data_IF_556519420453
#
_entry.id   IF_556519420453
#
_cell.length_a   1.000
_cell.length_b   1.000
_cell.length_c   1.000
_cell.angle_alpha   90.00
_cell.angle_beta   90.00
_cell.angle_gamma   90.00
#
_symmetry.space_group_name_H-M   'P 1'
#
loop_
_entity.id
_entity.type
_entity.pdbx_description
1 polymer ?
#
# COMPACT_ATOMS: atom_id res chain seq x y z
N UNK A 1 51.66 -10.36 61.51
CA UNK A 1 51.15 -8.98 61.40
C UNK A 1 51.98 -9.31 60.08
N UNK A 2 51.06 -9.07 58.84
CA UNK A 2 51.42 -8.59 57.83
C UNK A 2 49.80 -8.53 56.40
N UNK A 3 49.40 -7.79 56.74
CA UNK A 3 48.22 -7.46 55.94
C UNK A 3 48.06 -7.66 54.24
N UNK A 4 46.95 -8.58 54.01
CA UNK A 4 46.50 -8.32 52.74
C UNK A 4 45.90 -7.54 51.52
N UNK A 5 46.55 -6.51 51.15
CA UNK A 5 45.51 -5.35 50.05
C UNK A 5 45.23 -6.26 48.90
N UNK A 6 43.96 -5.71 48.76
CA UNK A 6 42.67 -6.25 47.93
C UNK A 6 42.35 -4.89 46.88
N UNK A 7 42.97 -5.31 46.20
CA UNK A 7 42.77 -4.16 45.25
C UNK A 7 41.56 -4.39 44.03
N UNK A 8 40.60 -3.78 44.39
CA UNK A 8 38.77 -4.08 44.00
C UNK A 8 38.88 -3.63 42.57
N UNK A 9 38.69 -4.30 41.35
CA UNK A 9 38.60 -3.73 40.08
C UNK A 9 37.53 -3.35 39.62
N UNK A 10 37.26 -1.93 39.87
CA UNK A 10 35.70 -1.50 38.74
C UNK A 10 35.16 -1.87 37.56
N UNK A 11 34.41 -2.54 37.15
CA UNK A 11 33.82 -2.61 35.72
C UNK A 11 32.71 -1.95 35.51
N UNK A 12 33.08 -0.90 34.85
CA UNK A 12 32.39 0.37 34.27
C UNK A 12 31.55 -0.64 33.37
N UNK A 13 30.19 -0.87 32.93
CA UNK A 13 29.57 -1.56 32.16
C UNK A 13 28.93 -0.37 31.41
N UNK A 14 29.53 -0.26 30.14
CA UNK A 14 28.81 0.70 29.32
C UNK A 14 27.61 -0.07 28.86
N UNK A 15 26.78 0.76 28.98
CA UNK A 15 25.41 0.25 28.12
C UNK A 15 24.93 0.93 27.09
N UNK A 16 25.59 0.13 26.19
CA UNK A 16 24.77 0.78 24.38
C UNK A 16 23.53 1.35 24.87
N UNK A 17 22.89 2.13 24.69
CA UNK A 17 21.79 3.12 24.31
C UNK A 17 21.31 2.20 23.03
N UNK A 18 20.33 1.37 22.96
CA UNK A 18 19.01 0.66 21.47
C UNK A 18 18.89 2.38 21.60
N UNK A 19 18.71 3.08 20.16
CA UNK A 19 18.00 3.99 19.71
C UNK A 19 16.85 3.14 19.40
N UNK A 20 15.81 3.74 20.00
CA UNK A 20 14.18 3.57 19.94
C UNK A 20 13.96 2.92 18.16
N UNK A 21 13.71 1.77 17.60
CA UNK A 21 13.21 2.23 16.44
C UNK A 21 12.36 2.66 15.78
N UNK A 22 11.65 3.11 14.76
CA UNK A 22 10.67 3.93 14.58
C UNK A 22 9.67 2.49 14.05
N UNK A 23 8.28 2.52 14.52
CA UNK A 23 6.84 2.35 14.02
C UNK A 23 6.39 2.80 13.26
N UNK A 24 5.90 1.90 12.07
CA UNK A 24 4.91 2.12 10.91
C UNK A 24 3.63 1.42 11.08
N UNK A 25 2.61 2.24 10.75
CA UNK A 25 1.48 2.02 10.92
C UNK A 25 1.18 1.04 10.01
N UNK A 26 0.04 0.08 9.60
CA UNK A 26 0.27 -0.81 8.45
C UNK A 26 -0.26 0.02 7.56
N UNK A 27 0.35 -0.61 6.31
CA UNK A 27 0.09 0.00 5.18
C UNK A 27 0.83 1.65 5.41
N UNK A 28 0.94 2.01 5.92
CA UNK A 28 2.18 3.43 6.23
C UNK A 28 3.23 3.01 5.49
N UNK A 29 3.91 4.28 4.84
CA UNK A 29 5.23 4.45 4.42
C UNK A 29 6.07 5.32 5.57
N UNK A 30 4.89 6.30 6.40
CA UNK A 30 5.52 6.90 7.24
C UNK A 30 5.17 6.49 8.33
N UNK A 31 6.89 6.48 8.99
CA UNK A 31 6.64 5.99 10.93
C UNK A 31 7.58 6.61 11.87
N UNK A 32 7.03 6.67 12.89
CA UNK A 32 7.60 7.07 13.86
C UNK A 32 8.55 6.49 15.21
N UNK A 33 9.21 6.63 16.00
CA UNK A 33 9.57 6.58 17.27
C UNK A 33 8.16 7.46 18.40
N UNK A 34 7.05 6.26 18.34
CA UNK A 34 5.69 6.81 19.69
C UNK A 34 6.33 7.34 20.42
N UNK A 35 5.64 8.40 21.11
CA UNK A 35 5.51 9.16 22.63
C UNK A 35 5.70 7.62 23.43
N UNK A 36 6.22 7.43 24.61
CA UNK A 36 6.02 6.19 25.70
C UNK A 36 4.47 6.31 25.76
N UNK A 37 4.05 5.32 25.86
CA UNK A 37 2.75 4.67 26.14
C UNK A 37 1.51 4.72 25.06
N UNK A 38 1.84 5.48 23.62
CA UNK A 38 1.62 5.66 22.51
C UNK A 38 1.10 4.66 21.23
N UNK A 39 0.17 4.40 21.23
CA UNK A 39 -0.22 2.83 20.39
C UNK A 39 -0.40 3.30 18.87
N UNK A 40 -0.29 2.22 18.12
CA UNK A 40 -1.02 2.57 16.62
C UNK A 40 -2.03 2.58 16.95
N UNK A 41 -2.98 3.76 15.84
CA UNK A 41 -4.73 3.71 15.90
C UNK A 41 -5.24 2.73 15.18
N UNK A 42 -6.52 2.04 15.43
CA UNK A 42 -7.27 1.44 14.55
C UNK A 42 -8.12 2.35 14.03
N UNK A 43 -8.37 3.40 13.84
CA UNK A 43 -8.99 4.27 13.62
C UNK A 43 -8.90 5.44 12.74
N UNK A 44 -7.70 5.31 12.57
CA UNK A 44 -6.80 6.04 11.01
C UNK A 44 -5.41 6.21 11.46
N UNK A 45 -4.61 6.53 10.56
CA UNK A 45 -3.18 5.84 9.88
C UNK A 45 -2.55 6.69 10.99
N UNK A 46 -2.15 6.38 11.99
CA UNK A 46 -1.21 7.14 13.06
C UNK A 46 -1.14 6.38 13.98
N UNK A 47 -0.77 7.21 15.50
CA UNK A 47 -1.09 6.80 16.64
C UNK A 47 -1.71 7.50 17.44
N UNK A 48 -2.34 7.25 18.60
CA UNK A 48 -3.10 7.52 20.02
C UNK A 48 -2.88 6.87 21.55
N UNK A 49 -2.60 8.13 22.06
CA UNK A 49 -3.04 7.88 23.61
C UNK A 49 -4.50 8.16 23.90
N UNK A 50 -5.44 7.75 24.12
CA UNK A 50 -7.03 8.10 24.88
C UNK A 50 -6.61 8.38 26.58
N UNK A 51 -5.41 7.68 27.21
CA UNK A 51 -5.22 8.51 28.55
C UNK A 51 -4.58 9.95 28.38
N UNK A 52 -3.75 10.22 27.54
CA UNK A 52 -3.05 11.66 27.79
C UNK A 52 -3.85 12.24 26.61
N UNK A 53 -5.17 12.06 26.02
CA UNK A 53 -5.64 12.71 25.20
C UNK A 53 -5.27 13.02 23.71
N UNK A 54 -4.15 12.32 23.41
CA UNK A 54 -3.07 12.68 22.64
C UNK A 54 -3.31 11.49 20.77
N UNK A 55 -3.15 12.63 19.93
CA UNK A 55 -3.13 11.73 18.37
C UNK A 55 -1.87 12.32 17.23
N UNK A 56 -1.73 11.50 16.78
CA UNK A 56 -0.33 11.88 15.64
C UNK A 56 -1.55 11.34 14.63
N UNK A 57 -1.37 11.86 13.16
CA UNK A 57 -2.11 11.50 12.85
C UNK A 57 -1.21 11.21 11.10
N UNK A 58 -1.28 10.42 10.31
CA UNK A 58 0.01 10.07 9.19
C UNK A 58 -0.38 10.35 7.60
N UNK A 59 -0.36 11.01 6.80
CA UNK A 59 -1.09 11.42 5.14
C UNK A 59 0.35 11.20 4.42
N UNK A 60 0.43 10.24 3.70
CA UNK A 60 0.87 10.08 2.45
C UNK A 60 0.45 10.86 1.04
N UNK A 61 1.56 12.19 0.70
CA UNK A 61 0.89 12.30 -0.65
C UNK A 61 1.81 12.34 -1.74
N UNK A 62 1.73 12.18 -2.95
CA UNK A 62 3.04 12.58 -4.06
C UNK A 62 4.32 13.54 -3.60
N UNK A 63 4.98 12.80 -3.97
CA UNK A 63 6.22 14.26 -4.01
C UNK A 63 6.09 15.71 -4.47
N UNK A 64 5.33 15.59 -5.40
CA UNK A 64 5.02 16.96 -6.04
C UNK A 64 4.10 17.80 -5.47
N UNK A 65 3.37 17.54 -4.28
CA UNK A 65 2.04 18.02 -3.27
C UNK A 65 3.62 18.75 -2.34
N UNK A 66 4.62 18.73 -2.25
CA UNK A 66 4.93 19.63 -1.05
C UNK A 66 5.19 20.71 -0.99
N UNK A 67 5.64 21.40 -2.60
CA UNK A 67 5.97 22.68 -2.64
C UNK A 67 4.62 23.51 -2.13
N UNK A 68 3.53 23.04 -3.24
CA UNK A 68 1.81 23.23 -2.75
C UNK A 68 1.55 23.79 -1.40
N UNK A 69 1.96 22.22 -0.96
CA UNK A 69 1.34 22.49 0.41
C UNK A 69 2.22 23.71 1.68
N UNK A 70 3.70 23.47 1.26
CA UNK A 70 4.09 24.30 2.52
C UNK A 70 4.38 25.23 1.96
N UNK A 71 3.55 26.14 0.68
CA UNK A 71 3.32 27.26 0.50
C UNK A 71 1.59 27.72 1.07
N UNK A 72 0.91 26.83 1.27
CA UNK A 72 -0.21 26.55 2.03
C UNK A 72 -0.26 26.78 3.14
N UNK A 73 0.77 26.80 3.77
CA UNK A 73 0.82 27.05 5.62
C UNK A 73 1.67 28.22 5.99
N UNK A 74 0.12 29.10 5.26
CA UNK A 74 0.47 30.43 5.89
C UNK A 74 -1.04 30.42 7.28
N UNK A 75 -0.29 31.42 8.06
CA UNK A 75 -0.84 31.78 9.02
C UNK A 75 -2.77 31.71 9.12
N UNK A 76 -3.14 32.23 8.12
CA UNK A 76 -4.12 32.43 8.25
C UNK A 76 -5.20 30.84 7.65
N UNK A 77 -4.62 30.15 6.81
CA UNK A 77 -4.52 28.78 6.27
C UNK A 77 -4.32 27.76 7.89
N UNK A 78 -3.43 28.02 8.46
CA UNK A 78 -2.98 27.51 9.90
C UNK A 78 -4.38 27.75 10.95
N UNK A 79 -4.76 28.50 11.06
CA UNK A 79 -5.58 29.43 12.02
C UNK A 79 -6.96 28.83 11.69
N UNK A 80 -7.47 28.91 9.82
CA UNK A 80 -8.38 27.88 9.60
C UNK A 80 -8.91 26.18 9.88
N UNK A 81 -7.19 25.86 10.25
CA UNK A 81 -7.46 24.77 10.52
C UNK A 81 -7.36 24.07 11.53
N UNK A 82 -7.39 25.14 12.58
CA UNK A 82 -7.26 24.43 13.97
C UNK A 82 -6.30 25.32 14.43
N UNK A 83 -5.38 25.98 14.03
CA UNK A 83 -3.83 25.68 14.90
C UNK A 83 -3.34 27.55 14.45
N UNK A 84 -3.27 28.04 16.13
CA UNK A 84 -2.64 29.62 15.93
C UNK A 84 -1.28 29.30 16.08
N UNK A 85 -0.14 29.45 15.10
CA UNK A 85 1.26 29.19 15.19
C UNK A 85 1.56 29.88 16.05
N UNK A 86 2.56 29.80 16.84
CA UNK A 86 3.48 30.05 17.64
C UNK A 86 5.15 29.59 17.24
N UNK A 87 5.25 28.88 16.58
CA UNK A 87 6.76 28.27 16.16
C UNK A 87 6.83 27.80 15.18
N UNK A 88 7.83 28.22 13.80
CA UNK A 88 8.06 27.52 12.57
C UNK A 88 9.38 27.40 12.77
N UNK A 89 9.89 26.30 12.33
CA UNK A 89 11.14 25.73 12.28
C UNK A 89 11.33 24.82 10.31
N UNK A 90 12.46 25.32 9.82
CA UNK A 90 12.88 24.54 8.81
C UNK A 90 14.12 23.06 9.26
N UNK A 91 13.19 21.63 9.01
CA UNK A 91 13.90 20.61 9.30
C UNK A 91 14.66 20.03 8.55
N UNK A 92 15.87 19.27 8.83
CA UNK A 92 16.64 18.50 8.60
C UNK A 92 16.56 16.86 9.33
N UNK A 93 16.33 16.08 7.82
CA UNK A 93 16.10 14.42 8.95
C UNK A 93 16.69 14.23 8.02
N UNK A 94 18.32 13.92 8.34
CA UNK A 94 19.42 13.52 7.43
C UNK A 94 19.20 14.15 6.08
N UNK A 95 19.02 13.58 4.98
CA UNK A 95 18.73 13.93 3.46
C UNK A 95 17.38 14.93 3.46
N UNK A 96 16.28 14.70 4.05
CA UNK A 96 15.16 15.00 3.95
C UNK A 96 15.50 16.58 4.43
N UNK A 97 13.97 17.72 3.60
CA UNK A 97 13.88 18.60 4.04
C UNK A 97 12.34 18.50 4.43
N UNK A 98 12.41 19.69 5.71
CA UNK A 98 10.67 19.83 6.09
C UNK A 98 10.56 21.34 6.53
N UNK A 99 9.25 21.06 6.94
CA UNK A 99 9.04 22.36 7.54
C UNK A 99 8.02 21.50 8.92
N UNK A 100 8.13 22.15 10.63
CA UNK A 100 7.65 21.94 11.20
C UNK A 100 7.10 22.90 11.77
N UNK A 101 5.78 23.01 12.33
CA UNK A 101 4.77 24.04 12.58
C UNK A 101 4.38 24.11 13.76
N UNK A 102 4.40 24.48 14.96
CA UNK A 102 3.57 24.59 16.42
C UNK A 102 2.68 25.43 16.71
N UNK A 103 2.26 25.14 17.71
CA UNK A 103 1.03 26.24 18.00
C UNK A 103 -0.10 25.86 18.81
N UNK A 104 -0.79 26.95 19.52
CA UNK A 104 -2.25 26.32 20.39
C UNK A 104 -3.49 26.12 19.17
N UNK A 105 -4.27 25.00 20.12
CA UNK A 105 -5.70 24.55 19.25
C UNK A 105 -6.55 25.74 19.07
N UNK A 106 -6.77 26.32 18.06
CA UNK A 106 -8.57 27.04 17.68
C UNK A 106 -9.48 26.43 17.58
N UNK A 107 -10.44 26.56 18.73
CA UNK A 107 -11.40 26.13 18.86
C UNK A 107 -11.86 25.86 20.20
N UNK A 108 -13.13 25.41 20.82
CA UNK A 108 -13.55 25.31 22.33
C UNK A 108 -12.86 24.09 22.87
N UNK A 109 -11.91 22.82 22.03
CA UNK A 109 -11.30 22.40 22.97
C UNK A 109 -9.09 23.20 23.38
N UNK A 110 -9.24 23.38 24.40
CA UNK A 110 -7.90 23.45 24.54
C UNK A 110 -6.75 22.98 24.21
N UNK A 111 -5.88 22.99 23.72
CA UNK A 111 -4.76 21.99 23.42
C UNK A 111 -3.83 22.49 22.46
N UNK A 112 -2.57 21.67 22.92
CA UNK A 112 -1.46 22.19 21.55
C UNK A 112 -1.67 21.42 20.24
N UNK A 113 -1.25 22.07 19.29
CA UNK A 113 -1.15 21.17 17.69
C UNK A 113 0.51 21.27 16.77
N UNK A 114 0.54 20.36 16.22
CA UNK A 114 2.01 20.59 15.53
C UNK A 114 1.37 19.87 13.86
N UNK A 115 1.82 20.71 12.72
CA UNK A 115 1.95 20.37 11.73
C UNK A 115 3.11 20.14 10.95
N UNK A 116 3.39 18.93 10.57
CA UNK A 116 4.82 18.67 10.18
C UNK A 116 4.91 18.32 8.72
N UNK A 117 5.21 19.10 7.52
CA UNK A 117 5.91 18.48 5.90
C UNK A 117 6.59 17.78 5.83
N UNK A 118 7.33 16.88 5.43
CA UNK A 118 8.72 16.41 4.99
C UNK A 118 8.59 15.49 3.47
N UNK A 119 9.69 16.21 2.83
CA UNK A 119 9.69 15.84 1.18
C UNK A 119 10.67 14.93 1.40
N UNK A 120 10.24 13.82 0.62
CA UNK A 120 11.22 12.07 0.36
C UNK A 120 11.22 12.52 -1.07
N UNK A 121 12.25 11.57 -2.16
CA UNK A 121 12.21 11.35 -3.68
C UNK A 121 10.69 10.82 -3.90
N UNK A 122 10.10 10.39 -3.51
CA UNK A 122 9.12 9.65 -4.05
C UNK A 122 7.39 10.20 -3.61
N UNK A 123 7.61 11.01 -1.76
CA UNK A 123 6.42 11.23 -1.15
C UNK A 123 6.87 12.68 -0.89
N UNK A 124 5.70 12.80 -0.16
CA UNK A 124 5.32 14.05 0.89
C UNK A 124 4.99 13.52 2.16
N UNK A 125 5.75 13.69 3.04
CA UNK A 125 4.61 12.73 4.46
C UNK A 125 4.38 14.29 5.08
N UNK A 126 2.76 13.79 5.45
CA UNK A 126 1.97 15.24 6.27
C UNK A 126 1.89 14.51 7.69
N UNK A 127 2.51 14.84 8.90
CA UNK A 127 2.12 14.53 10.27
C UNK A 127 1.49 15.73 11.07
N UNK A 128 0.15 15.14 11.76
CA UNK A 128 -0.33 15.91 12.19
C UNK A 128 -0.26 15.42 13.63
N UNK A 129 -0.04 16.05 14.66
CA UNK A 129 0.20 15.81 15.86
C UNK A 129 -0.94 16.90 17.36
N UNK A 130 -1.41 16.54 17.91
CA UNK A 130 -2.22 17.16 18.77
C UNK A 130 -2.54 16.17 20.37
N UNK A 131 -2.57 17.33 20.92
CA UNK A 131 -2.81 16.57 22.87
C UNK A 131 -3.75 17.78 23.08
N UNK A 132 -4.94 16.97 23.36
CA UNK A 132 -6.14 17.97 24.07
C UNK A 132 -5.63 18.22 25.53
N UNK A 133 -6.28 18.88 25.99
CA UNK A 133 -6.26 19.43 27.78
C UNK A 133 -4.74 19.72 28.10
N UNK A 134 -4.81 20.60 28.85
CA UNK A 134 -3.71 21.54 29.42
C UNK A 134 -2.30 20.41 29.57
N UNK A 135 -1.94 20.90 30.52
CA UNK A 135 -0.09 20.41 31.83
C UNK A 135 -0.43 18.58 31.42
N UNK A 136 -1.52 18.05 31.28
CA UNK A 136 -1.56 16.50 31.98
C UNK A 136 -0.98 15.53 30.51
N UNK A 137 -1.61 16.20 29.41
CA UNK A 137 -0.99 15.20 28.05
C UNK A 137 0.83 14.85 28.47
N UNK A 138 1.54 14.52 26.75
CA UNK A 138 2.35 14.74 26.46
C UNK A 138 2.93 16.13 26.33
N UNK A 139 4.46 16.41 26.76
CA UNK A 139 4.59 17.70 26.57
C UNK A 139 5.37 18.13 25.71
N UNK A 140 5.54 19.08 25.08
CA UNK A 140 6.02 19.53 23.74
C UNK A 140 6.62 18.80 23.57
N UNK A 141 8.69 18.65 24.49
CA UNK A 141 9.41 18.21 24.01
C UNK A 141 9.35 16.51 23.41
N UNK A 142 8.34 16.12 24.28
CA UNK A 142 8.12 14.34 24.16
C UNK A 142 7.30 14.09 22.36
N UNK A 143 6.51 15.19 22.23
CA UNK A 143 5.64 15.06 20.54
C UNK A 143 6.51 15.81 19.86
N UNK A 144 7.95 16.70 20.07
CA UNK A 144 8.89 16.93 18.94
C UNK A 144 9.68 16.10 19.06
N UNK A 145 10.19 15.26 19.69
CA UNK A 145 11.33 13.93 19.40
C UNK A 145 10.31 13.06 18.78
N UNK A 146 9.13 12.84 19.17
CA UNK A 146 8.41 11.57 18.11
C UNK A 146 8.22 12.03 16.79
N UNK A 147 8.11 14.04 16.41
CA UNK A 147 7.70 14.15 15.17
C UNK A 147 9.14 14.20 14.31
N UNK A 148 10.33 14.55 15.11
CA UNK A 148 11.86 14.58 14.90
C UNK A 148 12.41 13.25 14.30
N UNK A 149 11.27 11.94 14.95
CA UNK A 149 12.24 10.61 14.34
C UNK A 149 10.85 10.06 13.24
N UNK A 150 10.40 10.93 12.40
CA UNK A 150 10.21 10.39 11.29
C UNK A 150 11.03 10.16 10.56
N UNK A 151 10.47 8.51 10.36
CA UNK A 151 11.50 7.94 9.11
C UNK A 151 10.21 7.52 8.39
N UNK A 152 10.90 7.16 6.65
CA UNK A 152 10.23 7.00 5.77
C UNK A 152 11.08 6.06 5.29
N UNK A 153 9.88 4.99 4.61
CA UNK A 153 10.57 3.48 3.80
C UNK A 153 10.18 3.61 2.16
N UNK A 154 11.17 3.49 2.07
CA UNK A 154 10.73 3.10 0.27
C UNK A 154 9.34 2.58 0.10
N UNK A 155 8.84 2.54 -0.73
CA UNK A 155 8.15 1.10 -1.47
C UNK A 155 8.53 0.08 -1.65
N UNK A 156 8.25 -0.65 -1.34
CA UNK A 156 8.72 -2.49 -1.59
C UNK A 156 8.69 -2.41 -3.04
N UNK A 157 9.69 -2.32 -3.82
CA UNK A 157 9.97 -2.18 -5.31
C UNK A 157 8.69 -3.06 -5.93
N UNK A 158 8.04 -2.78 -6.61
CA UNK A 158 7.17 -3.74 -7.51
C UNK A 158 7.54 -4.89 -7.79
N UNK A 159 8.70 -5.02 -8.43
CA UNK A 159 9.52 -6.28 -9.00
C UNK A 159 10.15 -7.25 -7.49
N UNK A 160 10.36 -6.11 -6.12
CA UNK A 160 10.26 -7.41 -4.62
C UNK A 160 8.99 -7.89 -4.32
N UNK A 161 7.92 -7.02 -4.49
CA UNK A 161 6.86 -8.01 -4.50
C UNK A 161 6.40 -8.83 -5.20
N UNK A 162 6.37 -8.82 -6.59
CA UNK A 162 6.38 -9.75 -8.10
C UNK A 162 7.21 -11.23 -7.08
N UNK A 163 8.14 -11.15 -7.38
CA UNK A 163 9.49 -12.23 -6.70
C UNK A 163 8.62 -12.48 -5.66
N UNK A 164 7.71 -12.15 -4.70
CA UNK A 164 7.43 -13.09 -3.61
C UNK A 164 6.05 -13.27 -3.61
N UNK A 165 5.57 -13.27 -5.19
CA UNK A 165 4.28 -14.59 -5.41
C UNK A 165 4.57 -15.95 -5.49
N UNK A 166 3.38 -16.49 -5.35
CA UNK A 166 3.16 -18.23 -5.37
C UNK A 166 3.10 -18.81 -6.71
N UNK A 167 3.90 -17.79 -8.14
CA UNK A 167 3.95 -18.11 -9.09
C UNK A 167 5.23 -17.01 -10.25
N UNK A 168 6.08 -16.81 -11.36
CA UNK A 168 6.76 -16.49 -11.88
C UNK A 168 6.40 -15.61 -13.16
N UNK A 169 6.39 -14.52 -13.40
CA UNK A 169 5.99 -13.79 -14.43
C UNK A 169 6.88 -13.89 -15.88
N UNK A 170 6.24 -14.34 -16.48
CA UNK A 170 7.49 -14.71 -17.98
C UNK A 170 7.00 -13.26 -19.17
N UNK A 171 6.75 -13.67 -20.46
CA UNK A 171 6.06 -12.62 -21.19
C UNK A 171 4.96 -11.70 -20.55
N UNK A 172 5.33 -10.36 -20.51
CA UNK A 172 4.06 -9.17 -20.60
C UNK A 172 3.23 -9.05 -21.38
N UNK A 173 3.96 -9.10 -23.21
CA UNK A 173 3.09 -9.12 -24.21
C UNK A 173 3.01 -6.78 -23.86
N UNK A 174 3.68 -6.19 -23.56
CA UNK A 174 3.44 -5.17 -23.39
C UNK A 174 3.00 -4.54 -22.24
N UNK A 175 2.54 -5.08 -21.16
CA UNK A 175 1.58 -4.66 -19.70
C UNK A 175 2.63 -4.84 -19.48
N UNK A 176 2.74 -2.95 -18.27
CA UNK A 176 2.79 -3.26 -16.73
C UNK A 176 2.88 -4.08 -15.75
N UNK A 177 3.20 -4.38 -14.63
CA UNK A 177 2.62 -4.77 -13.65
C UNK A 177 2.66 -3.33 -12.83
N UNK A 178 1.17 -2.92 -12.60
CA UNK A 178 0.86 -1.94 -11.34
C UNK A 178 1.14 -1.97 -10.10
N UNK A 179 0.58 -3.06 -9.15
CA UNK A 179 0.30 -3.44 -7.49
C UNK A 179 0.30 -4.72 -7.54
N UNK A 180 0.53 -5.52 -6.33
CA UNK A 180 0.44 -6.65 -6.22
C UNK A 180 -0.83 -6.60 -5.35
N UNK A 181 -1.60 -7.63 -5.32
CA UNK A 181 -2.62 -7.80 -4.31
C UNK A 181 -3.21 -8.96 -4.08
N UNK A 182 -3.04 -8.98 -2.05
CA UNK A 182 -3.61 -9.95 -1.24
C UNK A 182 -2.47 -11.10 -1.68
N UNK A 183 -0.79 -10.60 -1.76
CA UNK A 183 0.07 -11.42 -1.90
C UNK A 183 0.19 -12.97 -3.06
N UNK A 184 -0.47 -12.70 -3.61
CA UNK A 184 -1.04 -13.90 -4.43
C UNK A 184 -1.48 -13.48 -5.89
N UNK A 185 -2.00 -12.05 -6.30
CA UNK A 185 -2.29 -11.38 -7.51
C UNK A 185 -1.94 -10.19 -8.21
N UNK A 186 -1.39 -9.75 -9.05
CA UNK A 186 -0.73 -8.85 -9.81
C UNK A 186 -2.08 -7.90 -10.98
N UNK A 187 -2.27 -7.05 -10.87
CA UNK A 187 -2.61 -6.14 -11.67
C UNK A 187 -1.38 -5.68 -12.68
N UNK A 188 -1.85 -5.61 -13.71
CA UNK A 188 -1.11 -5.35 -14.91
C UNK A 188 -1.91 -3.97 -16.08
N UNK A 189 -1.91 -3.47 -16.71
CA UNK A 189 -2.05 -1.95 -17.54
C UNK A 189 -1.21 -2.27 -18.77
N UNK A 190 -1.86 -1.55 -19.54
CA UNK A 190 -1.21 -1.62 -20.47
C UNK A 190 -1.71 -0.25 -21.34
N UNK A 191 -0.91 0.97 -21.08
CA UNK A 191 -0.94 2.31 -20.92
C UNK A 191 -0.63 3.31 -19.40
N UNK A 192 -0.59 4.73 -19.73
CA UNK A 192 -0.07 5.65 -18.55
C UNK A 192 -1.15 5.24 -17.12
N UNK A 193 -2.13 4.93 -16.68
CA UNK A 193 -2.99 4.55 -15.76
C UNK A 193 -2.49 3.15 -14.82
N UNK A 194 -2.56 3.45 -13.70
CA UNK A 194 -2.17 2.39 -12.60
C UNK A 194 -3.73 2.19 -11.84
N UNK A 195 -4.58 2.30 -12.74
CA UNK A 195 -5.65 1.98 -11.81
C UNK A 195 -6.75 1.35 -12.54
N UNK A 196 -7.97 0.88 -12.42
CA UNK A 196 -8.67 0.59 -13.12
C UNK A 196 -9.93 1.29 -13.19
N UNK A 197 -9.78 2.38 -14.27
CA UNK A 197 -10.88 3.28 -14.19
C UNK A 197 -11.65 3.12 -15.69
N UNK A 198 -12.95 2.61 -15.75
CA UNK A 198 -14.05 2.53 -17.00
C UNK A 198 -13.06 1.85 -18.14
N UNK A 199 -12.18 1.06 -17.87
CA UNK A 199 -11.72 0.15 -18.91
C UNK A 199 -11.21 1.24 -20.00
N UNK A 200 -10.87 1.98 -19.49
CA UNK A 200 -9.89 2.98 -20.49
C UNK A 200 -8.84 2.94 -21.20
N UNK A 201 -8.27 1.66 -20.64
CA UNK A 201 -6.87 1.33 -21.35
C UNK A 201 -6.77 -0.41 -21.08
N UNK A 202 -6.59 -1.55 -21.70
CA UNK A 202 -6.37 -2.74 -21.59
C UNK A 202 -5.83 -3.36 -20.34
N UNK A 203 -6.48 -4.23 -19.49
CA UNK A 203 -5.76 -4.51 -17.61
C UNK A 203 -5.84 -5.54 -17.87
N UNK A 204 -4.94 -6.65 -16.93
CA UNK A 204 -5.13 -7.96 -16.91
C UNK A 204 -4.96 -8.30 -15.04
N UNK A 205 -5.55 -9.02 -14.66
CA UNK A 205 -5.34 -9.25 -13.79
C UNK A 205 -5.34 -11.22 -13.35
N UNK A 206 -3.86 -11.52 -12.95
CA UNK A 206 -3.77 -13.06 -12.35
C UNK A 206 -3.25 -13.03 -10.89
N UNK A 207 -4.01 -14.50 -10.72
CA UNK A 207 -3.88 -14.64 -9.53
C UNK A 207 -3.91 -16.19 -9.45
N UNK A 208 -3.07 -16.32 -8.19
CA UNK A 208 -3.21 -17.77 -7.88
C UNK A 208 -3.83 -18.13 -7.08
N UNK A 209 -4.90 -19.74 -7.12
CA UNK A 209 -5.57 -19.79 -5.26
C UNK A 209 -4.40 -20.40 -4.14
N UNK A 210 -4.65 -19.89 -3.12
CA UNK A 210 -4.42 -20.04 -1.74
C UNK A 210 -5.22 -20.73 -1.10
N UNK A 211 -5.17 -22.17 -0.92
CA UNK A 211 -4.95 -23.15 -0.30
C UNK A 211 -6.66 -23.96 -0.45
N UNK A 212 -7.20 -23.32 -1.50
CA UNK A 212 -7.70 -23.88 -2.71
C UNK A 212 -7.62 -24.99 -3.38
N UNK A 213 -8.27 -26.23 -3.35
CA UNK A 213 -7.86 -27.32 -4.35
C UNK A 213 -8.84 -26.91 -5.66
N UNK A 214 -7.83 -27.40 -7.00
CA UNK A 214 -8.35 -27.16 -7.95
C UNK A 214 -9.88 -28.18 -7.66
N UNK A 215 -10.96 -28.03 -8.56
CA UNK A 215 -12.44 -28.74 -8.92
C UNK A 215 -11.91 -29.85 -10.01
N UNK A 216 -12.05 -31.03 -9.95
CA UNK A 216 -11.99 -32.19 -10.77
C UNK A 216 -12.90 -31.47 -11.60
N UNK A 217 -11.68 -32.56 -13.02
CA UNK A 217 -11.86 -32.07 -14.38
C UNK A 217 -13.62 -31.51 -15.16
N UNK A 218 -14.51 -32.61 -14.73
CA UNK A 218 -15.96 -32.63 -15.05
C UNK A 218 -16.12 -31.23 -14.17
N UNK A 219 -15.87 -30.65 -13.40
CA UNK A 219 -16.64 -29.75 -12.95
C UNK A 219 -15.64 -28.08 -13.15
N UNK A 220 -14.76 -28.12 -13.92
CA UNK A 220 -13.67 -26.85 -13.92
C UNK A 220 -14.56 -26.31 -14.98
N UNK A 221 -15.95 -26.17 -16.03
CA UNK A 221 -16.66 -25.56 -16.70
C UNK A 221 -17.31 -24.73 -15.95
N UNK A 222 -17.81 -25.84 -15.35
CA UNK A 222 -18.43 -24.88 -14.24
C UNK A 222 -18.23 -24.09 -12.72
N UNK A 223 -17.27 -24.30 -12.68
CA UNK A 223 -15.75 -23.66 -11.99
C UNK A 223 -15.93 -22.36 -12.56
N UNK A 224 -15.09 -22.40 -13.63
CA UNK A 224 -14.82 -21.09 -14.61
C UNK A 224 -16.11 -20.36 -14.87
N UNK A 225 -17.02 -20.48 -14.99
CA UNK A 225 -18.47 -20.06 -15.51
C UNK A 225 -18.68 -18.89 -13.89
N UNK A 226 -18.70 -19.93 -12.93
CA UNK A 226 -18.88 -19.19 -11.60
C UNK A 226 -18.21 -18.19 -11.12
N UNK A 227 -16.59 -18.37 -11.44
CA UNK A 227 -15.79 -17.48 -11.07
C UNK A 227 -15.84 -16.20 -11.85
N UNK A 228 -16.00 -16.35 -13.59
CA UNK A 228 -16.27 -14.74 -14.22
C UNK A 228 -17.55 -14.56 -14.16
N UNK A 229 -18.33 -14.60 -13.02
CA UNK A 229 -19.43 -14.44 -12.96
C UNK A 229 -19.96 -13.58 -11.60
N UNK A 230 -18.86 -14.07 -10.62
CA UNK A 230 -18.25 -13.34 -9.58
C UNK A 230 -17.75 -12.07 -9.56
N UNK A 231 -17.36 -11.89 -10.56
CA UNK A 231 -16.65 -10.30 -10.73
C UNK A 231 -17.48 -9.29 -10.59
N UNK A 232 -17.23 -8.51 -9.50
CA UNK A 232 -18.31 -7.34 -9.27
C UNK A 232 -18.07 -5.64 -10.04
N UNK A 233 -16.61 -6.16 -11.33
CA UNK A 233 -16.35 -5.14 -12.45
C UNK A 233 -17.63 -5.08 -13.19
N UNK A 234 -17.89 -6.58 -13.75
CA UNK A 234 -18.56 -6.48 -14.81
C UNK A 234 -20.35 -6.72 -14.24
N UNK A 235 -21.01 -6.49 -15.45
CA UNK A 235 -22.63 -6.81 -15.37
C UNK A 235 -22.60 -6.89 -17.08
N UNK A 236 -24.25 -7.96 -17.13
CA UNK A 236 -24.65 -8.55 -18.54
C UNK A 236 -23.49 -8.97 -19.15
N UNK A 237 -22.73 -10.34 -18.46
CA UNK A 237 -21.61 -11.24 -19.41
C UNK A 237 -22.64 -11.85 -19.64
N UNK A 238 -22.14 -12.41 -21.00
CA UNK A 238 -22.58 -12.76 -22.51
C UNK A 238 -21.70 -13.60 -22.96
N UNK A 239 -21.62 -15.02 -22.58
CA UNK A 239 -20.29 -15.89 -22.87
C UNK A 239 -20.50 -16.46 -24.22
N UNK A 240 -19.40 -16.02 -25.15
CA UNK A 240 -19.16 -16.50 -26.62
C UNK A 240 -18.73 -17.73 -27.12
N UNK A 241 -17.69 -17.66 -26.04
CA UNK A 241 -16.74 -19.30 -26.22
C UNK A 241 -16.16 -19.61 -24.44
N UNK A 242 -16.36 -20.83 -24.98
CA UNK A 242 -16.19 -21.47 -23.31
C UNK A 242 -15.35 -23.04 -23.65
N UNK A 243 -13.95 -22.83 -23.61
CA UNK A 243 -13.42 -24.15 -24.02
C UNK A 243 -12.23 -24.83 -23.08
N UNK A 244 -12.12 -26.03 -22.97
CA UNK A 244 -11.11 -26.66 -21.94
C UNK A 244 -10.41 -27.22 -23.21
N UNK A 245 -9.17 -27.01 -22.52
CA UNK A 245 -7.41 -27.93 -23.47
C UNK A 245 -6.86 -27.65 -22.82
N UNK A 246 -5.94 -28.52 -23.39
CA UNK A 246 -4.69 -29.42 -22.93
C UNK A 246 -3.73 -28.86 -23.43
N UNK A 247 -2.55 -27.53 -22.79
CA UNK A 247 -1.29 -27.19 -23.07
C UNK A 247 -0.15 -27.54 -22.10
N UNK A 248 0.83 -27.94 -22.64
CA UNK A 248 2.18 -28.41 -21.72
C UNK A 248 2.10 -28.89 -20.59
N UNK A 249 1.55 -29.99 -20.94
CA UNK A 249 0.68 -30.86 -19.95
C UNK A 249 -0.29 -30.99 -18.71
N UNK A 250 -0.40 -29.63 -18.76
CA UNK A 250 -1.70 -28.92 -17.96
C UNK A 250 -2.81 -29.01 -18.46
N UNK A 251 -4.34 -28.85 -17.73
CA UNK A 251 -5.18 -29.17 -18.22
C UNK A 251 -5.94 -26.99 -18.14
N UNK A 252 -6.02 -26.20 -19.32
CA UNK A 252 -7.01 -24.99 -18.92
C UNK A 252 -8.22 -25.00 -19.42
N UNK A 253 -8.87 -23.69 -19.15
CA UNK A 253 -9.82 -23.50 -19.64
C UNK A 253 -10.07 -22.11 -19.30
N UNK A 254 -10.74 -21.74 -20.97
CA UNK A 254 -10.70 -20.53 -21.21
C UNK A 254 -11.88 -19.94 -22.15
N UNK A 255 -12.48 -18.78 -21.46
CA UNK A 255 -13.71 -18.22 -21.97
C UNK A 255 -13.46 -16.90 -21.76
N UNK A 256 -13.94 -16.30 -23.71
CA UNK A 256 -14.23 -15.45 -23.99
C UNK A 256 -15.94 -15.01 -23.61
N UNK A 257 -16.32 -13.77 -23.39
CA UNK A 257 -17.54 -13.21 -23.12
C UNK A 257 -17.18 -11.74 -23.49
N UNK A 258 -18.84 -10.79 -24.03
CA UNK A 258 -19.14 -9.68 -23.76
C UNK A 258 -19.09 -9.78 -22.65
N UNK A 259 -19.45 -8.13 -22.02
CA UNK A 259 -19.81 -7.67 -21.22
C UNK A 259 -19.98 -5.95 -21.28
N UNK A 260 -20.45 -5.82 -20.21
CA UNK A 260 -20.81 -4.35 -19.62
C UNK A 260 -19.60 -3.97 -18.35
N UNK A 261 -18.91 -2.95 -18.38
CA UNK A 261 -18.23 -2.32 -17.69
C UNK A 261 -19.03 -1.69 -16.45
N UNK A 262 -18.92 -2.25 -14.80
CA UNK A 262 -20.21 -1.86 -13.71
C UNK A 262 -20.60 -0.48 -13.54
N UNK A 263 -19.05 0.52 -13.75
CA UNK A 263 -19.06 2.09 -13.37
C UNK A 263 -19.44 2.90 -14.20
N UNK A 264 -18.58 2.23 -15.38
CA UNK A 264 -18.68 3.54 -16.72
C UNK A 264 -19.73 3.36 -17.83
N UNK A 265 -20.64 2.10 -17.53
CA UNK A 265 -21.55 1.14 -18.88
C UNK A 265 -20.77 0.52 -19.83
N UNK A 266 -19.60 0.96 -20.06
CA UNK A 266 -18.71 0.86 -21.62
C UNK A 266 -19.07 -0.94 -22.06
N UNK A 267 -19.11 -1.28 -23.01
CA UNK A 267 -18.75 -2.42 -23.53
C UNK A 267 -17.32 -3.01 -23.42
N UNK A 268 -17.18 -4.21 -23.35
CA UNK A 268 -15.70 -4.39 -22.95
C UNK A 268 -16.04 -5.95 -23.51
N UNK A 269 -14.83 -6.52 -23.42
CA UNK A 269 -14.44 -8.00 -23.62
C UNK A 269 -13.60 -8.56 -22.69
N UNK A 270 -14.20 -9.54 -22.25
CA UNK A 270 -13.44 -10.00 -21.21
C UNK A 270 -13.06 -11.67 -21.44
N UNK A 271 -12.03 -11.87 -21.29
CA UNK A 271 -10.97 -13.23 -21.48
C UNK A 271 -10.47 -13.67 -20.14
N UNK A 272 -11.40 -14.70 -19.41
CA UNK A 272 -10.52 -15.49 -18.39
C UNK A 272 -9.93 -17.00 -18.96
N UNK A 273 -9.07 -17.20 -18.18
CA UNK A 273 -8.17 -18.25 -18.37
C UNK A 273 -7.78 -18.98 -17.14
N UNK A 274 -8.25 -20.21 -17.17
CA UNK A 274 -7.81 -20.51 -15.32
C UNK A 274 -6.54 -21.79 -16.32
N UNK A 275 -5.19 -22.01 -15.73
CA UNK A 275 -4.82 -23.11 -15.56
C UNK A 275 -5.03 -23.72 -14.46
N UNK A 276 -5.13 -25.11 -14.59
CA UNK A 276 -5.24 -26.27 -13.51
C UNK A 276 -3.60 -27.10 -13.00
N UNK A 277 -3.28 -26.67 -11.96
CA UNK A 277 -2.24 -28.05 -11.74
C UNK A 277 -2.91 -29.09 -10.50
N UNK A 278 -1.65 -29.65 -10.29
CA UNK A 278 -2.39 -30.34 -9.58
C UNK A 278 -2.87 -30.04 -8.57
N UNK A 279 -2.45 -29.01 -7.19
CA UNK A 279 -2.57 -28.77 -6.16
C UNK A 279 -3.13 -27.15 -5.83
N UNK A 280 -3.01 -26.67 -6.96
CA UNK A 280 -3.61 -25.11 -7.09
C UNK A 280 -3.91 -24.94 -8.74
N UNK A 281 -4.41 -23.90 -8.81
CA UNK A 281 -4.52 -23.45 -10.20
C UNK A 281 -3.97 -21.78 -9.88
N UNK A 282 -3.65 -21.10 -11.79
CA UNK A 282 -3.69 -19.55 -12.02
C UNK A 282 -4.80 -19.07 -12.82
N UNK A 283 -5.68 -18.36 -12.01
CA UNK A 283 -6.89 -17.40 -12.83
C UNK A 283 -6.04 -16.27 -13.56
N UNK A 284 -6.80 -16.00 -14.95
CA UNK A 284 -5.88 -14.57 -15.72
C UNK A 284 -7.30 -14.06 -15.92
N UNK A 285 -7.98 -12.85 -15.43
CA UNK A 285 -8.99 -12.32 -15.98
C UNK A 285 -8.57 -10.96 -17.28
N UNK A 286 -8.43 -11.48 -18.36
CA UNK A 286 -8.24 -9.93 -19.15
C UNK A 286 -9.35 -8.78 -19.83
N UNK A 287 -9.10 -7.90 -19.19
CA UNK A 287 -10.17 -6.99 -20.15
C UNK A 287 -9.69 -5.47 -21.02
N UNK A 288 -10.31 -5.50 -21.75
CA UNK A 288 -10.28 -4.50 -23.35
C UNK A 288 -11.82 -3.93 -23.83
N UNK A 289 -11.33 -3.13 -23.92
CA UNK A 289 -12.60 -2.07 -24.73
C UNK A 289 -13.13 -3.26 -26.58
N UNK A 290 -14.26 -3.36 -26.81
CA UNK A 290 -14.38 -3.74 -27.77
C UNK A 290 -13.73 -3.87 -29.57
N UNK A 291 -13.45 -2.70 -29.70
CA UNK A 291 -12.39 -2.37 -31.09
C UNK A 291 -11.22 -2.73 -30.56
N UNK A 292 -10.35 -3.06 -29.45
CA UNK A 292 -9.14 -3.74 -29.51
C UNK A 292 -9.10 -5.04 -28.94
N UNK A 293 -10.19 -5.92 -29.73
CA UNK A 293 -10.54 -7.48 -29.22
C UNK A 293 -9.07 -8.14 -29.43
N UNK A 294 -9.00 -8.22 -30.97
CA UNK A 294 -8.52 -9.21 -31.63
C UNK A 294 -6.91 -8.86 -31.54
N UNK A 295 -6.64 -7.40 -31.34
CA UNK A 295 -5.10 -7.68 -31.00
C UNK A 295 -4.76 -8.02 -29.01
N UNK A 296 -5.78 -7.88 -28.21
CA UNK A 296 -5.57 -7.87 -27.25
C UNK A 296 -5.79 -9.51 -26.47
N UNK A 297 -6.92 -10.10 -27.01
CA UNK A 297 -6.74 -11.68 -26.89
C UNK A 297 -5.81 -11.98 -27.06
N UNK A 298 -5.01 -12.07 -28.39
CA UNK A 298 -3.35 -12.42 -28.58
C UNK A 298 -3.10 -12.50 -27.06
N UNK A 299 -2.86 -10.87 -27.01
CA UNK A 299 -1.68 -10.90 -26.50
C UNK A 299 -1.94 -11.26 -24.50
N UNK A 300 -3.16 -10.84 -24.08
CA UNK A 300 -3.82 -11.66 -23.03
C UNK A 300 -3.46 -13.49 -22.97
N UNK A 301 -3.01 -14.24 -23.81
CA UNK A 301 -2.70 -15.44 -23.90
C UNK A 301 -1.45 -15.87 -24.04
N UNK A 302 -0.78 -14.79 -24.75
CA UNK A 302 0.80 -14.65 -24.42
C UNK A 302 1.30 -14.41 -23.00
N UNK A 303 0.61 -13.18 -22.39
CA UNK A 303 0.48 -13.12 -20.69
C UNK A 303 0.37 -14.48 -19.95
N UNK A 304 -0.19 -15.24 -19.89
CA UNK A 304 -0.39 -16.30 -18.71
C UNK A 304 -0.09 -17.64 -19.87
N UNK A 305 0.29 -17.82 -20.92
CA UNK A 305 1.12 -18.96 -21.54
C UNK A 305 2.77 -18.56 -20.91
N UNK A 306 3.00 -17.42 -20.26
CA UNK A 306 4.60 -17.64 -19.92
C UNK A 306 4.60 -17.34 -18.26
N UNK A 307 3.27 -17.94 -17.64
CA UNK A 307 3.28 -18.18 -15.96
C UNK A 307 3.99 -19.29 -16.01
N UNK A 308 4.83 -19.33 -14.70
CA UNK A 308 5.29 -20.28 -14.05
C UNK A 308 5.23 -20.65 -12.61
N UNK A 309 4.21 -22.00 -12.71
CA UNK A 309 4.27 -22.35 -10.72
C UNK A 309 5.82 -22.38 -10.18
N UNK A 310 5.78 -22.09 -9.01
CA UNK A 310 6.67 -22.31 -8.46
C UNK A 310 6.79 -23.63 -7.45
N UNK A 311 7.34 -24.58 -8.33
CA UNK A 311 7.34 -25.66 -7.55
C UNK A 311 6.97 -25.32 -5.83
#
# INVERSE_FOLDING_TARGET
MKGFAAAALSFILSFAAYAAEPVFPPASRIGIVPPKDMTVSKRFSGFESEEKAAAINLVEMPAEAYDPLVKGFTKDALKRQGLNETSRENLKLGEKSGVLIGGTMTGPVQGRKWVMAVKDRDITALVIAQVRGGQDGYTEAQIRDALKSVSLRAPVAIEEQISALPFRLGEKAGFRPVRVMSGNSVLFTDGPLDTIKGVEQPIIIMAASLNVPPPGAEQRNQFARAALNSNQILKDIKIERSETFRFRGQDWHEIVAKATEADSGQPVIVMQTIRFDNDRYVRMVGLTRVEQRDQNLRRFRSVIDGVEMNP
#
